data_IF_327030662250
#
_entry.id   IF_327030662250
#
_cell.length_a   1.000
_cell.length_b   1.000
_cell.length_c   1.000
_cell.angle_alpha   90.00
_cell.angle_beta   90.00
_cell.angle_gamma   90.00
#
_symmetry.space_group_name_H-M   'P 1'
#
loop_
_entity.id
_entity.type
_entity.pdbx_description
1 polymer ?
#
# COMPACT_ATOMS: atom_id res chain seq x y z
N UNK A 1 -12.39 18.85 -0.12
CA UNK A 1 -10.87 18.37 -0.50
C UNK A 1 -10.79 17.26 0.54
N UNK A 2 -9.89 16.54 -0.12
CA UNK A 2 -9.51 15.53 0.78
C UNK A 2 -8.13 15.83 1.39
N UNK A 3 -7.88 15.71 2.99
CA UNK A 3 -6.43 15.87 3.56
C UNK A 3 -5.26 14.72 2.79
N UNK A 4 -4.32 15.21 2.92
CA UNK A 4 -2.84 14.40 2.84
C UNK A 4 -2.83 13.49 3.15
N UNK A 5 -3.28 12.87 4.54
CA UNK A 5 -3.74 11.67 5.46
C UNK A 5 -4.51 10.96 4.92
N UNK A 6 -5.94 11.63 4.66
CA UNK A 6 -6.98 10.79 3.71
C UNK A 6 -6.40 9.98 2.32
N UNK A 7 -5.69 10.98 1.69
CA UNK A 7 -5.17 10.28 0.08
C UNK A 7 -4.33 9.31 0.36
N UNK A 8 -3.47 9.37 1.47
CA UNK A 8 -2.41 8.60 1.96
C UNK A 8 -2.95 7.29 2.23
N UNK A 9 -3.98 7.08 3.07
CA UNK A 9 -5.11 6.16 3.88
C UNK A 9 -5.62 5.37 2.68
N UNK A 10 -6.41 6.32 1.36
CA UNK A 10 -7.37 5.97 0.87
C UNK A 10 -6.04 4.52 -0.06
N UNK A 11 -5.12 5.26 -0.75
CA UNK A 11 -4.04 4.65 -1.51
C UNK A 11 -3.69 3.33 -0.57
N UNK A 12 -3.08 3.10 0.36
CA UNK A 12 -2.88 2.05 1.49
C UNK A 12 -3.93 0.97 1.42
N UNK A 13 -5.57 1.33 1.58
CA UNK A 13 -6.09 0.67 1.77
C UNK A 13 -6.33 0.26 0.13
N UNK A 14 -6.16 0.98 -0.60
CA UNK A 14 -6.85 0.37 -2.34
C UNK A 14 -5.65 -0.92 -2.40
N UNK A 15 -4.28 -0.63 -2.22
CA UNK A 15 -3.35 -1.20 -2.37
C UNK A 15 -3.28 -2.01 -1.70
N UNK A 16 -3.89 -2.32 -0.50
CA UNK A 16 -3.63 -3.62 0.55
C UNK A 16 -4.50 -4.29 0.14
N UNK A 17 -5.96 -4.14 -0.27
CA UNK A 17 -6.99 -5.07 -1.41
C UNK A 17 -6.57 -5.60 -2.49
N UNK A 18 -6.02 -4.84 -3.37
CA UNK A 18 -5.34 -5.26 -4.60
C UNK A 18 -4.36 -6.55 -4.24
N UNK A 19 -3.51 -6.24 -3.07
CA UNK A 19 -2.65 -7.57 -2.35
C UNK A 19 -3.48 -9.06 -2.80
N UNK A 20 -4.33 -8.23 -1.76
CA UNK A 20 -5.60 -9.36 -1.08
C UNK A 20 -6.13 -10.13 -2.07
N UNK A 21 -6.55 -9.46 -3.23
CA UNK A 21 -7.15 -10.23 -4.56
C UNK A 21 -6.33 -10.85 -5.51
N UNK A 22 -5.05 -10.40 -5.51
CA UNK A 22 -4.05 -11.15 -6.40
C UNK A 22 -3.06 -12.17 -5.94
N UNK A 23 -2.91 -11.71 -4.42
CA UNK A 23 -1.45 -13.01 -4.15
C UNK A 23 -2.60 -13.69 -3.24
N UNK A 24 -3.83 -13.54 -2.69
CA UNK A 24 -4.37 -14.20 -1.44
C UNK A 24 -4.28 -13.66 -0.23
N UNK A 25 -3.28 -12.86 0.09
CA UNK A 25 -2.86 -12.10 1.10
C UNK A 25 -2.47 -10.52 0.80
N UNK A 26 -2.41 -9.48 1.77
CA UNK A 26 -2.29 -8.41 2.38
C UNK A 26 -0.51 -8.38 2.44
N UNK A 27 0.06 -7.08 1.89
CA UNK A 27 1.01 -6.88 2.62
C UNK A 27 1.64 -6.74 4.08
N UNK A 28 2.97 -7.03 4.30
CA UNK A 28 3.28 -7.15 5.57
C UNK A 28 2.65 -5.36 6.75
N UNK A 29 3.08 -4.90 5.51
CA UNK A 29 3.18 -3.27 5.93
C UNK A 29 3.35 -2.91 4.78
N UNK A 30 2.23 -1.32 4.44
CA UNK A 30 2.40 -0.25 3.69
C UNK A 30 2.35 1.18 4.40
N UNK A 31 2.95 1.96 3.58
CA UNK A 31 3.28 3.07 3.77
C UNK A 31 2.74 4.43 2.47
N UNK A 32 1.84 4.69 2.63
CA UNK A 32 2.18 5.90 1.14
C UNK A 32 2.19 7.16 2.32
N UNK A 33 2.76 7.92 1.12
CA UNK A 33 3.37 9.58 1.69
C UNK A 33 3.54 10.27 0.33
N UNK A 34 2.38 11.61 0.78
CA UNK A 34 2.35 12.76 -0.79
C UNK A 34 3.03 13.59 -0.57
N UNK A 35 4.07 13.90 -1.56
CA UNK A 35 5.88 14.76 -1.68
C UNK A 35 4.91 15.46 -2.43
N UNK A 36 4.96 16.73 -2.46
CA UNK A 36 3.97 17.71 -3.21
C UNK A 36 3.35 16.91 -4.27
N UNK A 37 3.22 17.06 -5.33
CA UNK A 37 2.28 16.34 -6.17
C UNK A 37 2.81 14.79 -6.78
N UNK A 38 3.35 14.23 -5.94
CA UNK A 38 3.49 12.39 -5.74
C UNK A 38 2.92 11.87 -5.09
N UNK A 39 2.82 10.71 -4.81
CA UNK A 39 3.01 9.78 -4.28
C UNK A 39 3.98 8.65 -4.19
N UNK A 40 4.50 8.49 -3.17
CA UNK A 40 5.51 7.68 -2.49
C UNK A 40 4.64 6.31 -1.88
N UNK A 41 4.86 5.23 -2.05
CA UNK A 41 4.12 4.24 -1.89
C UNK A 41 5.17 2.92 -1.71
N UNK A 42 5.50 2.52 0.02
CA UNK A 42 6.79 1.62 0.29
C UNK A 42 5.66 0.29 0.49
N UNK A 43 6.11 -0.99 -0.39
CA UNK A 43 5.42 -2.19 0.57
C UNK A 43 6.46 -2.92 0.76
N UNK A 44 6.06 -3.83 1.94
CA UNK A 44 7.21 -4.64 2.27
C UNK A 44 6.24 -5.88 2.19
N UNK A 45 7.13 -6.99 1.62
CA UNK A 45 6.74 -8.69 1.88
C UNK A 45 6.08 -9.12 0.41
N UNK A 46 6.33 -8.36 -0.80
CA UNK A 46 5.60 -7.86 -2.07
C UNK A 46 5.66 -9.61 -2.61
N UNK A 47 6.49 -10.46 -2.37
CA UNK A 47 7.17 -11.68 -2.78
C UNK A 47 6.69 -12.50 -2.39
N UNK A 48 6.08 -13.84 -2.77
CA UNK A 48 5.48 -14.94 -2.24
C UNK A 48 6.03 -16.00 -2.01
N UNK A 49 5.89 -16.37 -1.10
CA UNK A 49 6.05 -17.71 -0.32
C UNK A 49 7.38 -18.43 -0.55
N UNK A 50 8.43 -17.88 -0.35
CA UNK A 50 9.80 -18.95 -0.11
C UNK A 50 10.78 -18.29 1.02
N UNK A 51 10.02 -17.06 1.76
CA UNK A 51 11.16 -16.44 3.19
C UNK A 51 10.50 -16.95 4.77
N UNK A 52 10.23 -17.95 4.93
CA UNK A 52 10.53 -18.31 5.89
C UNK A 52 9.61 -19.88 6.98
#
# INVERSE_FOLDING_TARGET
MKTQGEIEAAVCRTIASLEQEVMGRGPKEIRAQLFGDRIVVRLQCVFTTTEQ
#
